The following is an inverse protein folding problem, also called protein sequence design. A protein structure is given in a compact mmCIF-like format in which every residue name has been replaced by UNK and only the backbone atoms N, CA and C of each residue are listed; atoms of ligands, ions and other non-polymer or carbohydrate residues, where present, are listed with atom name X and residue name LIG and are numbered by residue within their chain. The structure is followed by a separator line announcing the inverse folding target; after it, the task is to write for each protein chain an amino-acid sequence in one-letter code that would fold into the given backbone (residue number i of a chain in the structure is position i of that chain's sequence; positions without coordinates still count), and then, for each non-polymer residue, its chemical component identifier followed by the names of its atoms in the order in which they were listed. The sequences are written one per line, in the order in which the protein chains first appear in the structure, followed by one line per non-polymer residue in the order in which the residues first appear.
data_IF_436579613203
#
_entry.id   IF_436579613203
#
_cell.length_a   1.000
_cell.length_b   1.000
_cell.length_c   1.000
_cell.angle_alpha   90.00
_cell.angle_beta   90.00
_cell.angle_gamma   90.00
#
_symmetry.space_group_name_H-M   'P 1'
#
loop_
_entity.id
_entity.type
_entity.pdbx_description
1 polymer ?
#
# COMPACT_ATOMS: atom_id res chain seq x y z
N UNK A 1 24.41 0.81 6.42
CA UNK A 1 23.38 1.47 5.71
C UNK A 1 23.18 2.89 6.53
N UNK A 2 21.99 3.84 5.73
CA UNK A 2 21.71 5.11 6.45
C UNK A 2 20.75 4.70 7.58
N UNK A 3 20.73 5.37 8.96
CA UNK A 3 19.96 5.15 10.30
C UNK A 3 18.47 5.39 9.69
N UNK A 4 17.12 5.04 10.10
CA UNK A 4 15.54 4.97 9.86
C UNK A 4 15.37 6.24 10.21
N UNK A 5 15.79 7.30 11.16
CA UNK A 5 15.60 8.47 11.05
C UNK A 5 15.86 9.37 9.99
N UNK A 6 16.95 9.39 9.55
CA UNK A 6 17.77 9.88 8.63
C UNK A 6 17.35 9.79 7.11
N UNK A 7 16.42 8.65 7.15
CA UNK A 7 15.84 8.46 5.74
C UNK A 7 14.53 9.14 5.83
N UNK A 8 13.59 8.89 6.82
CA UNK A 8 12.57 9.40 7.45
C UNK A 8 13.08 10.41 6.73
N UNK A 9 13.27 11.42 7.56
CA UNK A 9 14.01 12.92 7.21
C UNK A 9 14.33 13.12 6.02
N UNK A 10 14.91 12.57 5.37
CA UNK A 10 15.65 13.07 3.96
C UNK A 10 14.22 12.67 3.03
N UNK A 11 13.55 11.64 3.03
CA UNK A 11 11.97 11.61 2.48
C UNK A 11 10.90 12.58 2.66
N UNK A 12 10.87 12.89 4.08
CA UNK A 12 10.19 14.37 4.66
C UNK A 12 10.55 15.35 3.82
N UNK A 13 11.39 15.87 3.84
CA UNK A 13 12.33 17.14 3.21
C UNK A 13 11.76 17.07 1.56
N UNK A 14 12.27 15.86 1.08
CA UNK A 14 12.22 15.97 -0.47
C UNK A 14 10.34 16.26 -0.69
N UNK A 15 9.47 15.53 -0.18
CA UNK A 15 8.14 15.93 0.02
C UNK A 15 7.53 16.93 -0.29
N UNK A 16 8.52 17.89 0.96
CA UNK A 16 8.09 18.96 1.66
C UNK A 16 8.54 20.26 0.36
N UNK A 17 9.55 19.64 -0.04
CA UNK A 17 10.69 20.44 -0.72
C UNK A 17 10.20 20.66 -2.38
N UNK A 18 8.64 19.61 -2.57
CA UNK A 18 8.04 20.07 -3.91
C UNK A 18 7.63 21.03 -4.74
N UNK A 19 7.98 21.34 -5.61
CA UNK A 19 8.01 23.07 -6.05
C UNK A 19 6.64 23.25 -6.74
N UNK A 20 5.34 24.20 -6.37
CA UNK A 20 4.11 24.00 -7.11
C UNK A 20 4.33 25.14 -7.95
N UNK A 21 3.73 25.50 -8.88
CA UNK A 21 3.47 26.71 -9.03
C UNK A 21 2.43 27.69 -9.05
N UNK A 22 2.35 28.67 -8.31
CA UNK A 22 0.71 29.42 -7.60
C UNK A 22 -0.25 29.42 -8.31
N UNK A 23 -0.51 29.16 -9.66
CA UNK A 23 -1.53 29.34 -10.48
C UNK A 23 -1.52 28.10 -11.68
N UNK A 24 -2.46 27.80 -11.93
CA UNK A 24 -3.84 27.79 -11.50
C UNK A 24 -4.08 26.93 -10.05
N UNK A 25 -4.52 27.64 -9.21
CA UNK A 25 -4.27 27.05 -7.53
C UNK A 25 -5.58 26.25 -7.38
N UNK A 26 -6.37 26.21 -8.00
CA UNK A 26 -7.22 25.14 -8.25
C UNK A 26 -6.56 23.59 -8.31
N UNK A 27 -5.66 23.21 -9.46
CA UNK A 27 -4.68 22.89 -9.56
C UNK A 27 -3.80 21.68 -8.32
N UNK A 28 -3.08 22.87 -8.16
CA UNK A 28 -1.68 22.89 -7.37
C UNK A 28 -2.23 22.81 -5.91
N UNK A 29 -2.82 23.18 -5.31
CA UNK A 29 -3.75 23.70 -3.80
C UNK A 29 -3.98 21.92 -3.45
N UNK A 30 -5.08 21.44 -3.88
CA UNK A 30 -5.29 19.76 -3.55
C UNK A 30 -3.79 19.36 -4.04
N UNK A 31 -3.09 19.09 -4.65
CA UNK A 31 -1.40 17.93 -4.70
C UNK A 31 -1.03 18.59 -3.32
N UNK A 32 -0.25 19.84 -3.14
CA UNK A 32 -0.16 20.01 -1.63
C UNK A 32 -0.61 19.72 -0.63
N UNK A 33 -2.46 19.85 -0.63
CA UNK A 33 -3.26 19.10 0.86
C UNK A 33 -3.04 17.90 0.71
N UNK A 34 -3.19 17.13 -0.12
CA UNK A 34 -2.66 15.73 -0.30
C UNK A 34 -1.53 15.14 0.39
N UNK A 35 -0.53 15.72 -0.11
CA UNK A 35 1.03 15.28 0.31
C UNK A 35 1.59 15.36 1.67
N UNK A 36 0.86 16.95 2.03
CA UNK A 36 0.70 17.33 3.79
C UNK A 36 -0.01 16.71 4.66
N UNK A 37 -1.09 16.00 3.76
CA UNK A 37 -1.93 15.42 4.86
C UNK A 37 -1.20 14.03 5.74
N UNK A 38 -0.20 13.89 5.69
CA UNK A 38 0.78 12.92 6.36
C UNK A 38 0.86 11.30 5.74
N UNK A 39 1.24 10.69 6.27
CA UNK A 39 1.46 9.14 6.22
C UNK A 39 2.37 8.71 6.57
N UNK A 40 2.91 7.23 6.58
CA UNK A 40 4.25 6.29 7.12
C UNK A 40 4.75 6.69 6.08
N UNK A 41 4.94 7.37 4.62
CA UNK A 41 5.60 7.40 3.81
C UNK A 41 6.66 5.83 3.51
N UNK A 42 6.36 4.52 3.95
CA UNK A 42 6.77 3.37 3.66
C UNK A 42 7.88 3.14 2.55
N UNK A 43 6.62 3.39 0.89
CA UNK A 43 7.25 3.32 -0.50
C UNK A 43 8.15 4.27 -0.66
N UNK A 44 8.57 5.20 -0.54
CA UNK A 44 9.77 6.19 -0.36
C UNK A 44 10.99 5.79 0.36
N UNK A 45 10.50 5.45 2.21
CA UNK A 45 11.76 5.00 2.64
C UNK A 45 12.68 3.30 2.50
N UNK A 46 11.71 2.74 1.47
CA UNK A 46 11.84 1.33 1.07
C UNK A 46 13.23 1.62 0.09
N UNK A 47 12.41 2.63 -0.80
CA UNK A 47 13.60 3.13 -2.18
C UNK A 47 14.94 3.69 -1.86
N UNK A 48 14.65 4.27 -0.94
CA UNK A 48 16.41 5.18 -0.17
C UNK A 48 16.87 3.92 0.71
N UNK A 49 16.11 3.36 1.78
CA UNK A 49 16.57 2.30 2.66
C UNK A 49 17.60 1.00 1.42
N UNK A 50 16.64 0.84 0.45
CA UNK A 50 16.98 -0.40 -0.48
C UNK A 50 18.49 0.03 -1.02
N UNK A 51 18.37 1.47 -1.26
CA UNK A 51 19.36 2.06 -2.42
C UNK A 51 20.89 2.23 -1.32
N UNK A 52 20.58 2.88 -0.24
CA UNK A 52 21.89 2.92 1.14
C UNK A 52 21.92 1.20 1.52
N UNK A 53 21.36 0.31 1.45
CA UNK A 53 21.92 -0.64 2.22
C UNK A 53 22.65 -1.54 1.20
N UNK A 54 22.65 -1.28 -0.22
CA UNK A 54 23.44 -2.19 -1.25
C UNK A 54 25.09 -0.95 -1.35
N UNK A 55 24.71 0.00 -0.55
CA UNK A 55 25.74 1.46 -0.75
C UNK A 55 26.10 2.07 -1.86
N UNK A 56 24.50 2.36 -2.42
CA UNK A 56 24.56 3.12 -3.53
C UNK A 56 24.13 4.57 -2.94
N UNK A 57 24.44 5.84 -3.87
CA UNK A 57 24.05 7.20 -3.87
C UNK A 57 22.98 7.50 -3.26
N UNK A 58 22.27 8.15 -2.35
CA UNK A 58 21.07 8.81 -1.87
C UNK A 58 20.60 9.40 -2.45
N UNK A 59 21.23 10.30 -2.70
CA UNK A 59 21.36 11.56 -3.70
C UNK A 59 20.50 11.12 -4.62
N UNK A 60 20.91 10.25 -5.41
CA UNK A 60 20.32 9.65 -6.82
C UNK A 60 19.32 8.97 -7.00
N UNK A 61 18.71 8.27 -5.81
CA UNK A 61 17.76 8.01 -5.85
C UNK A 61 16.19 8.64 -4.90
N UNK A 62 16.64 9.90 -4.20
CA UNK A 62 15.62 10.23 -3.83
C UNK A 62 14.44 11.13 -4.73
N UNK A 63 15.02 11.42 -5.90
CA UNK A 63 13.71 11.95 -6.65
C UNK A 63 13.16 11.05 -7.32
N UNK A 64 13.47 9.83 -7.60
CA UNK A 64 12.46 8.41 -7.75
C UNK A 64 11.64 8.12 -7.13
N UNK A 65 12.10 8.17 -5.56
CA UNK A 65 11.54 8.04 -4.36
C UNK A 65 10.47 8.71 -3.85
N UNK A 66 10.88 9.81 -4.34
CA UNK A 66 9.97 11.17 -4.29
C UNK A 66 8.32 10.69 -4.87
N UNK A 67 8.75 10.71 -6.43
CA UNK A 67 7.90 10.16 -7.27
C UNK A 67 6.93 9.12 -7.36
N UNK A 68 7.53 8.03 -6.38
CA UNK A 68 6.75 6.87 -6.09
C UNK A 68 5.91 7.32 -4.67
N UNK A 69 6.08 8.21 -3.78
CA UNK A 69 5.12 8.60 -2.96
C UNK A 69 4.14 9.51 -3.34
N UNK A 70 4.49 10.62 -4.82
CA UNK A 70 3.52 11.12 -5.30
C UNK A 70 2.32 10.45 -6.28
N UNK A 71 3.02 9.41 -6.66
CA UNK A 71 2.03 8.58 -7.21
C UNK A 71 1.05 7.48 -6.72
N UNK A 72 1.69 7.17 -5.21
CA UNK A 72 0.91 6.70 -4.66
C UNK A 72 -0.30 7.46 -3.54
N UNK A 73 -0.23 9.02 -3.43
CA UNK A 73 -1.42 9.78 -3.59
C UNK A 73 -1.62 10.14 -4.12
N UNK A 74 -1.60 10.25 -5.47
CA UNK A 74 -2.54 10.14 -6.50
C UNK A 74 -3.04 8.91 -6.65
N UNK A 75 -2.88 7.77 -6.32
CA UNK A 75 -3.79 6.77 -6.80
C UNK A 75 -4.95 6.58 -5.01
N UNK A 76 -4.66 7.49 -3.99
CA UNK A 76 -5.49 7.08 -3.10
C UNK A 76 -6.59 8.15 -3.29
N UNK A 77 -5.73 9.73 -3.86
CA UNK A 77 -6.45 10.65 -4.07
C UNK A 77 -8.40 10.37 -5.29
N UNK A 78 -7.91 9.45 -6.13
CA UNK A 78 -8.66 8.90 -6.98
C UNK A 78 -9.43 7.96 -6.55
N UNK A 79 -8.84 6.84 -5.65
CA UNK A 79 -9.45 5.63 -4.78
C UNK A 79 -10.76 7.09 -3.69
N UNK A 80 -10.63 7.99 -3.43
CA UNK A 80 -11.06 8.64 -2.54
C UNK A 80 -12.60 9.02 -3.30
N UNK A 81 -12.58 9.51 -4.77
CA UNK A 81 -13.79 9.99 -5.37
C UNK A 81 -14.44 8.30 -6.31
N UNK A 82 -13.70 7.55 -6.19
CA UNK A 82 -14.47 6.12 -6.96
C UNK A 82 -15.22 5.72 -5.38
N UNK A 83 -14.84 5.56 -4.44
CA UNK A 83 -15.45 5.08 -3.32
C UNK A 83 -16.54 6.14 -2.60
N UNK A 84 -16.36 7.38 -2.83
CA UNK A 84 -16.94 8.67 -2.36
C UNK A 84 -16.62 8.18 -0.84
N UNK A 85 -15.51 8.62 -0.91
CA UNK A 85 -14.95 8.78 0.65
C UNK A 85 -15.08 10.07 1.23
N UNK A 86 -15.54 10.11 2.80
CA UNK A 86 -16.12 11.64 3.20
C UNK A 86 -15.06 12.03 4.05
N UNK A 87 -13.52 11.26 4.23
CA UNK A 87 -12.57 11.74 5.17
C UNK A 87 -11.39 10.50 5.00
N UNK A 88 -10.46 11.21 4.67
CA UNK A 88 -8.94 10.32 4.79
C UNK A 88 -8.27 11.08 5.83
N UNK A 89 -7.42 9.51 6.78
CA UNK A 89 -6.59 10.42 7.99
C UNK A 89 -7.10 11.32 8.58
N UNK A 90 -8.43 11.59 9.08
CA UNK A 90 -9.02 12.43 9.75
C UNK A 90 -9.33 13.83 8.91
N UNK A 91 -9.16 14.07 7.48
CA UNK A 91 -9.37 15.49 6.89
C UNK A 91 -10.26 14.84 5.44
N UNK A 92 -10.75 15.89 5.48
CA UNK A 92 -11.96 15.94 4.43
C UNK A 92 -11.13 15.52 2.86
N UNK A 93 -11.79 14.21 2.08
CA UNK A 93 -11.16 14.12 1.06
C UNK A 93 -11.05 15.15 -0.04
N UNK A 94 -10.47 15.27 -1.41
CA UNK A 94 -10.25 16.80 -1.97
C UNK A 94 -10.90 16.44 -2.52
N UNK A 95 -12.09 15.58 -3.39
CA UNK A 95 -13.66 15.99 -3.76
C UNK A 95 -14.43 16.73 -2.75
N UNK A 96 -14.34 15.95 -1.83
CA UNK A 96 -15.09 16.65 -0.34
C UNK A 96 -14.73 18.25 -0.53
N UNK A 97 -13.62 18.14 0.06
CA UNK A 97 -13.16 19.83 0.15
C UNK A 97 -13.10 20.67 -0.88
N UNK A 98 -13.43 20.48 -2.25
CA UNK A 98 -13.27 21.15 -3.32
C UNK A 98 -14.46 20.87 -4.81
N UNK A 99 -14.26 19.46 -5.14
CA UNK A 99 -15.32 19.09 -6.08
C UNK A 99 -14.39 17.37 -6.90
N UNK A 100 -15.46 17.14 -7.41
CA UNK A 100 -15.12 15.33 -8.33
C UNK A 100 -13.94 15.99 -9.82
N UNK A 101 -14.16 17.43 -10.40
CA UNK A 101 -13.47 17.40 -11.01
C UNK A 101 -11.83 18.08 -10.91
N UNK A 102 -11.94 18.79 -10.14
CA UNK A 102 -10.82 19.15 -8.93
C UNK A 102 -10.08 17.96 -8.19
N UNK A 103 -10.69 16.89 -8.12
CA UNK A 103 -9.98 15.55 -7.48
C UNK A 103 -9.29 14.99 -8.80
N UNK A 104 -9.65 14.85 -10.06
CA UNK A 104 -9.76 14.07 -10.90
C UNK A 104 -8.75 14.74 -11.40
N UNK A 105 -8.83 16.22 -11.97
CA UNK A 105 -7.82 17.11 -12.82
C UNK A 105 -6.50 16.68 -11.86
N UNK A 106 -6.21 17.25 -10.30
CA UNK A 106 -5.52 17.27 -9.75
C UNK A 106 -4.75 16.25 -9.57
N UNK A 107 -5.39 14.61 -9.47
CA UNK A 107 -4.66 13.57 -9.69
C UNK A 107 -3.90 13.11 -10.93
N UNK A 108 -4.77 13.60 -12.58
CA UNK A 108 -4.28 13.16 -13.35
C UNK A 108 -2.64 14.45 -13.24
N UNK A 109 -2.68 15.95 -12.82
CA UNK A 109 -1.36 16.06 -12.40
C UNK A 109 -0.51 15.25 -11.69
N UNK A 110 -0.65 14.75 -10.53
CA UNK A 110 0.10 14.21 -9.53
C UNK A 110 0.77 13.00 -10.34
N UNK A 111 -0.09 11.84 -11.01
CA UNK A 111 0.65 11.29 -11.88
C UNK A 111 1.71 11.40 -12.80
N UNK A 112 1.04 13.01 -13.89
CA UNK A 112 2.43 13.43 -14.56
C UNK A 112 3.78 14.17 -13.69
N UNK A 113 3.68 14.43 -12.56
CA UNK A 113 4.33 14.66 -11.63
C UNK A 113 5.13 13.64 -11.09
N UNK A 114 5.02 12.87 -10.72
CA UNK A 114 5.56 11.34 -10.19
C UNK A 114 6.43 10.82 -11.40
N UNK A 115 5.55 11.07 -12.63
CA UNK A 115 6.48 10.67 -13.78
C UNK A 115 7.80 11.56 -14.12
N UNK A 116 7.79 12.49 -14.08
CA UNK A 116 8.79 13.35 -13.94
C UNK A 116 9.68 13.30 -12.90
N UNK A 117 9.49 13.04 -12.07
CA UNK A 117 10.54 12.54 -11.07
C UNK A 117 11.54 11.73 -11.00
N UNK A 118 10.27 10.20 -11.45
CA UNK A 118 11.55 9.12 -11.96
C UNK A 118 12.21 9.54 -12.47
N UNK A 119 11.89 9.94 -13.90
CA UNK A 119 12.69 10.02 -14.83
C UNK A 119 14.06 10.89 -14.55
N UNK A 120 14.03 11.29 -13.68
CA UNK A 120 15.40 12.16 -13.35
C UNK A 120 16.38 11.07 -12.32
N UNK A 121 15.94 9.77 -12.25
CA UNK A 121 16.80 8.39 -12.38
C UNK A 121 18.12 8.55 -12.79
N UNK A 122 18.83 8.32 -12.52
CA UNK A 122 20.42 8.19 -13.26
C UNK A 122 20.11 7.73 -14.66
N UNK A 123 20.88 8.44 -15.80
CA UNK A 123 20.40 8.58 -16.88
C UNK A 123 20.90 7.11 -17.79
N UNK A 124 21.69 5.94 -17.17
CA UNK A 124 22.10 5.14 -17.57
C UNK A 124 21.09 3.85 -16.94
N UNK A 125 20.27 4.27 -16.05
CA UNK A 125 19.06 3.15 -15.48
C UNK A 125 17.84 3.60 -15.43
N UNK A 126 17.81 5.10 -15.94
CA UNK A 126 16.48 5.75 -16.21
C UNK A 126 15.25 4.88 -16.92
N UNK A 127 15.79 4.14 -18.11
CA UNK A 127 14.79 3.74 -18.92
C UNK A 127 14.54 2.51 -18.50
N UNK A 128 15.10 1.67 -17.32
CA UNK A 128 14.84 0.08 -16.61
C UNK A 128 14.05 1.16 -15.51
N UNK A 129 14.37 1.91 -14.92
CA UNK A 129 13.64 2.16 -13.67
C UNK A 129 11.69 2.82 -14.00
N UNK A 130 11.89 3.55 -15.64
CA UNK A 130 10.33 3.74 -15.96
C UNK A 130 9.53 2.79 -16.41
N UNK A 131 10.18 2.19 -17.17
CA UNK A 131 9.93 0.63 -17.56
C UNK A 131 9.19 -0.13 -16.18
N UNK A 132 10.09 0.18 -15.39
CA UNK A 132 9.53 -0.93 -13.96
C UNK A 132 8.02 -0.06 -13.38
N UNK A 133 8.54 0.86 -13.51
CA UNK A 133 7.60 2.10 -12.61
C UNK A 133 5.67 1.58 -13.76
N UNK A 134 6.63 1.81 -15.01
CA UNK A 134 4.83 2.14 -16.16
C UNK A 134 4.51 0.48 -16.11
N UNK A 135 5.20 -0.55 -15.86
CA UNK A 135 4.54 -1.84 -15.57
C UNK A 135 3.72 -1.72 -14.47
N UNK A 136 4.40 -1.15 -13.14
CA UNK A 136 3.72 -1.30 -11.87
C UNK A 136 2.51 -0.65 -11.97
N UNK A 137 2.53 0.63 -12.46
CA UNK A 137 1.30 1.45 -12.73
C UNK A 137 0.02 0.94 -13.66
N UNK A 138 0.11 0.30 -14.42
CA UNK A 138 -0.62 -0.44 -15.08
C UNK A 138 -0.89 -1.87 -14.20
N UNK A 139 -0.32 -2.55 -13.62
CA UNK A 139 -1.03 -3.57 -12.56
C UNK A 139 -1.70 -3.34 -11.47
N UNK A 140 -0.87 -1.83 -11.00
CA UNK A 140 -2.10 -1.33 -9.92
C UNK A 140 -3.32 -0.56 -10.54
N UNK A 141 -3.75 -0.62 -11.73
CA UNK A 141 -5.27 -0.04 -12.33
C UNK A 141 -5.64 -1.04 -12.91
N UNK A 142 -4.69 -2.84 -13.18
CA UNK A 142 -5.86 -3.60 -12.65
C UNK A 142 -6.35 -4.43 -11.57
N UNK A 143 -5.51 -3.68 -10.59
CA UNK A 143 -6.04 -4.28 -9.22
C UNK A 143 -7.42 -3.99 -8.52
N UNK A 144 -7.14 -2.32 -9.14
CA UNK A 144 -7.74 -1.36 -8.29
C UNK A 144 -9.65 -1.64 -9.46
N UNK A 145 -9.18 -1.91 -10.91
CA UNK A 145 -10.31 -2.52 -11.55
C UNK A 145 -10.79 -4.09 -10.76
N UNK A 146 -10.29 -5.02 -10.27
CA UNK A 146 -10.77 -6.10 -9.64
C UNK A 146 -11.19 -5.99 -8.80
N UNK A 147 -10.47 -4.94 -7.69
CA UNK A 147 -11.70 -4.74 -6.79
C UNK A 147 -12.85 -3.98 -6.76
N UNK A 148 -13.02 -3.29 -7.54
CA UNK A 148 -14.40 -2.73 -8.15
C UNK A 148 -15.43 -3.49 -8.58
N UNK A 149 -14.86 -4.30 -9.02
CA UNK A 149 -15.55 -6.09 -9.83
C UNK A 149 -16.03 -6.49 -8.98
N UNK A 150 -15.04 -6.80 -7.89
CA UNK A 150 -15.61 -8.05 -6.76
C UNK A 150 -16.48 -7.08 -5.78
N UNK A 151 -17.37 -5.92 -5.89
CA UNK A 151 -18.21 -5.60 -5.44
C UNK A 151 -19.46 -6.24 -5.77
N UNK A 152 -20.03 -6.63 -6.64
CA UNK A 152 -20.92 -6.95 -7.43
C UNK A 152 -20.67 -8.24 -7.66
N UNK A 153 -19.68 -8.96 -7.56
CA UNK A 153 -19.66 -10.95 -7.54
C UNK A 153 -19.85 -11.53 -5.86
N UNK A 154 -20.17 -12.77 -5.59
CA UNK A 154 -20.49 -13.82 -4.80
C UNK A 154 -20.06 -14.84 -4.93
N UNK A 155 -18.86 -15.23 -5.99
CA UNK A 155 -18.00 -15.89 -6.45
C UNK A 155 -16.42 -16.24 -6.28
N UNK A 156 -16.27 -14.70 -5.93
CA UNK A 156 -14.47 -14.31 -5.82
C UNK A 156 -13.70 -15.59 -5.06
N UNK A 157 -12.49 -15.73 -5.27
CA UNK A 157 -11.80 -16.68 -4.88
C UNK A 157 -10.67 -15.91 -3.73
N UNK A 158 -10.46 -16.98 -3.04
CA UNK A 158 -8.99 -16.44 -2.46
C UNK A 158 -8.21 -16.38 -3.25
N UNK A 159 -7.76 -17.23 -4.22
CA UNK A 159 -7.14 -16.55 -5.72
C UNK A 159 -6.96 -15.73 -6.25
N UNK A 160 -8.23 -15.44 -6.31
CA UNK A 160 -8.57 -13.82 -6.95
C UNK A 160 -8.51 -12.68 -5.73
N UNK A 161 -8.78 -13.12 -4.90
CA UNK A 161 -8.01 -11.64 -3.61
C UNK A 161 -6.82 -11.39 -3.57
N UNK A 162 -6.29 -12.78 -3.56
CA UNK A 162 -4.59 -12.08 -2.63
C UNK A 162 -3.80 -11.97 -4.60
N UNK A 163 -4.16 -12.00 -5.66
CA UNK A 163 -3.79 -11.50 -6.97
C UNK A 163 -4.15 -9.84 -7.22
N UNK A 164 -5.69 -9.48 -6.66
CA UNK A 164 -5.74 -8.36 -6.29
C UNK A 164 -5.32 -7.54 -5.46
N UNK A 165 -5.01 -7.90 -4.21
CA UNK A 165 -4.26 -6.82 -3.49
C UNK A 165 -2.89 -6.88 -3.52
N UNK A 166 -2.14 -8.24 -4.51
CA UNK A 166 -0.50 -8.14 -5.17
C UNK A 166 -0.44 -6.96 -6.00
N UNK A 167 -1.49 -7.20 -6.75
CA UNK A 167 -1.55 -5.78 -7.90
C UNK A 167 -1.90 -4.69 -7.21
N UNK A 168 -3.03 -4.24 -6.75
CA UNK A 168 -3.40 -2.78 -5.96
C UNK A 168 -2.42 -2.63 -5.13
N UNK A 169 -1.62 -3.03 -4.21
CA UNK A 169 -0.99 -2.87 -2.63
C UNK A 169 0.43 -3.06 -2.83
N UNK A 170 0.61 -4.41 -3.42
CA UNK A 170 2.03 -4.84 -3.06
C UNK A 170 3.09 -4.94 -4.17
N UNK A 171 2.76 -4.60 -5.32
CA UNK A 171 3.33 -4.25 -6.56
C UNK A 171 4.22 -3.02 -6.47
N UNK A 172 3.88 -1.81 -5.96
CA UNK A 172 4.49 -0.72 -5.95
C UNK A 172 5.60 -0.56 -4.46
N UNK A 173 5.06 -1.71 -3.58
CA UNK A 173 6.30 -1.66 -2.25
C UNK A 173 7.48 -2.13 -3.11
N UNK A 174 7.47 -3.66 -3.86
CA UNK A 174 8.45 -4.20 -5.09
C UNK A 174 8.88 -3.11 -5.86
N UNK A 175 8.25 -2.35 -6.39
CA UNK A 175 9.09 -1.27 -7.29
C UNK A 175 9.95 -0.70 -6.45
N UNK A 176 9.54 0.20 -5.52
CA UNK A 176 10.38 1.00 -4.81
C UNK A 176 11.24 0.17 -4.10
N UNK A 177 11.53 -0.90 -3.77
CA UNK A 177 12.56 -1.73 -3.19
C UNK A 177 13.59 -2.30 -4.71
N UNK A 178 12.90 -2.52 -5.64
CA UNK A 178 13.65 -2.69 -6.84
C UNK A 178 14.30 -1.51 -7.51
N UNK A 179 13.19 -0.26 -7.35
CA UNK A 179 13.95 1.00 -7.71
C UNK A 179 15.29 1.50 -7.36
N UNK A 180 15.25 1.76 -5.69
CA UNK A 180 16.64 1.42 -4.90
C UNK A 180 17.55 0.73 -5.28
N UNK A 181 17.56 -0.61 -5.87
CA UNK A 181 18.61 -1.75 -5.92
C UNK A 181 19.19 -1.02 -7.50
N UNK A 182 18.17 -0.64 -8.16
CA UNK A 182 18.47 -0.15 -10.18
C UNK A 182 19.19 0.93 -9.78
N UNK A 183 19.34 1.67 -9.22
CA UNK A 183 19.53 2.76 -8.58
C UNK A 183 20.63 2.89 -8.20
N UNK A 184 21.28 1.80 -7.06
CA UNK A 184 22.55 1.16 -6.16
C UNK A 184 23.72 0.69 -7.01
N UNK A 185 23.14 0.39 -8.52
CA UNK A 185 23.82 -0.39 -9.29
C UNK A 185 23.77 -2.16 -9.24
N UNK A 186 23.33 -2.42 -8.51
CA UNK A 186 22.84 -3.72 -8.05
C UNK A 186 22.99 -4.75 -9.57
N UNK A 187 22.97 -6.16 -9.53
CA UNK A 187 23.19 -7.11 -10.14
C UNK A 187 21.25 -6.97 -10.42
N UNK A 188 20.92 -7.70 -11.42
CA UNK A 188 19.45 -8.29 -11.38
C UNK A 188 19.18 -8.85 -10.77
N UNK A 189 19.18 -10.12 -10.26
CA UNK A 189 19.58 -11.19 -9.27
C UNK A 189 19.11 -10.70 -8.02
N UNK A 190 19.99 -9.40 -7.66
CA UNK A 190 20.10 -8.35 -6.48
C UNK A 190 18.44 -7.58 -6.22
N UNK A 191 18.08 -7.06 -7.43
CA UNK A 191 17.41 -5.97 -7.83
C UNK A 191 16.26 -6.99 -7.46
N UNK A 192 16.01 -8.19 -7.86
CA UNK A 192 14.41 -8.75 -8.27
C UNK A 192 14.35 -9.44 -6.63
N UNK A 193 15.47 -9.97 -5.82
CA UNK A 193 15.37 -10.32 -4.15
C UNK A 193 14.60 -9.18 -3.71
N UNK A 194 14.68 -7.93 -3.92
CA UNK A 194 14.31 -6.54 -3.45
C UNK A 194 12.94 -6.80 -3.63
N UNK A 195 12.59 -6.92 -5.14
CA UNK A 195 11.13 -6.64 -5.38
C UNK A 195 10.27 -7.95 -4.81
N UNK A 196 10.85 -9.01 -4.90
CA UNK A 196 9.90 -10.34 -4.02
C UNK A 196 10.17 -9.31 -2.49
N UNK A 197 10.78 -9.09 -1.67
CA UNK A 197 10.57 -8.76 -0.30
C UNK A 197 9.63 -7.55 -0.62
N UNK A 198 9.52 -6.73 -1.32
CA UNK A 198 8.72 -5.58 -1.50
C UNK A 198 6.84 -6.21 -1.46
N UNK A 199 7.11 -7.07 -2.63
CA UNK A 199 5.61 -7.74 -2.56
C UNK A 199 5.24 -8.41 -1.50
N UNK A 200 6.06 -9.41 -0.69
CA UNK A 200 5.66 -9.89 0.09
C UNK A 200 5.30 -9.57 1.13
N UNK A 201 6.15 -8.36 1.41
CA UNK A 201 5.85 -7.16 2.97
C UNK A 201 4.89 -6.81 2.51
N UNK A 202 4.21 -6.07 1.24
CA UNK A 202 3.01 -6.04 0.72
C UNK A 202 1.65 -6.84 0.80
N UNK A 203 1.97 -8.04 0.58
CA UNK A 203 0.83 -9.08 0.66
C UNK A 203 0.38 -8.84 2.36
N UNK A 204 1.54 -9.50 3.47
CA UNK A 204 1.17 -9.40 5.02
C UNK A 204 0.91 -8.27 4.97
N UNK A 205 1.18 -6.94 4.89
CA UNK A 205 0.63 -5.76 5.26
C UNK A 205 -1.14 -5.64 4.91
N UNK A 206 -1.22 -5.51 3.48
CA UNK A 206 -2.49 -5.80 3.02
C UNK A 206 -3.90 -6.74 4.00
N UNK A 207 -3.23 -7.96 4.02
CA UNK A 207 -3.79 -8.84 5.10
C UNK A 207 -3.98 -8.41 6.61
N UNK A 208 -2.53 -7.98 6.95
CA UNK A 208 -2.72 -7.15 8.31
C UNK A 208 -4.29 -5.91 8.40
N UNK A 209 -4.08 -5.42 7.56
CA UNK A 209 -4.92 -4.28 7.28
C UNK A 209 -6.35 -4.57 7.70
N UNK A 210 -6.43 -5.75 6.69
CA UNK A 210 -8.31 -6.18 6.44
C UNK A 210 -8.59 -6.78 7.79
N UNK A 211 -7.19 -7.58 8.58
CA UNK A 211 -7.27 -8.51 9.75
C UNK A 211 -8.09 -7.25 10.96
N UNK A 212 -7.20 -6.17 10.95
CA UNK A 212 -7.61 -5.05 12.34
C UNK A 212 -8.80 -4.32 11.36
N UNK A 213 -9.67 -4.04 10.11
CA UNK A 213 -10.23 -3.66 10.27
C UNK A 213 -11.63 -4.58 10.99
N UNK A 214 -11.17 -5.77 11.08
CA UNK A 214 -12.40 -7.03 12.20
C UNK A 214 -11.78 -6.90 13.60
N UNK A 215 -10.50 -7.27 13.46
CA UNK A 215 -10.07 -7.71 14.80
C UNK A 215 -9.49 -6.36 15.72
N UNK A 216 -9.17 -5.43 15.35
CA UNK A 216 -8.13 -4.11 15.87
C UNK A 216 -8.73 -3.37 17.13
N UNK A 217 -8.41 -3.06 17.91
CA UNK A 217 -8.65 -2.04 18.63
C UNK A 217 -9.24 -0.22 18.71
N UNK A 218 -10.24 0.01 18.60
CA UNK A 218 -10.70 1.16 18.11
C UNK A 218 -10.21 2.33 18.46
N UNK A 219 -9.58 1.89 19.76
CA UNK A 219 -8.87 3.12 20.34
C UNK A 219 -7.38 3.14 19.96
N UNK A 220 -6.89 2.10 19.43
CA UNK A 220 -5.51 2.20 18.65
C UNK A 220 -5.79 2.31 17.25
N UNK A 221 -6.82 1.69 16.74
CA UNK A 221 -7.02 2.06 14.99
C UNK A 221 -7.73 2.99 14.32
N UNK A 222 -8.20 3.84 15.11
CA UNK A 222 -8.69 5.26 15.09
C UNK A 222 -9.53 5.29 14.25
N UNK A 223 -10.25 4.04 13.27
CA UNK A 223 -11.60 3.87 12.58
C UNK A 223 -12.42 3.05 13.62
N UNK A 224 -13.73 2.91 13.07
CA UNK A 224 -15.07 2.06 13.58
C UNK A 224 -14.44 0.76 12.99
N UNK A 225 -14.59 -0.05 14.34
CA UNK A 225 -14.32 -1.58 13.42
C UNK A 225 -15.40 -2.19 12.60
N UNK A 226 -15.13 -2.85 11.48
CA UNK A 226 -15.47 -3.69 10.68
C UNK A 226 -16.42 -3.04 9.40
N UNK A 227 -15.56 -2.08 9.03
CA UNK A 227 -15.73 -1.51 8.18
C UNK A 227 -16.19 -2.17 7.10
N UNK A 228 -14.89 -2.82 6.65
CA UNK A 228 -15.09 -3.92 5.65
C UNK A 228 -16.33 -5.59 5.55
N UNK A 229 -16.69 -5.62 6.92
CA UNK A 229 -17.98 -6.05 6.42
C UNK A 229 -19.29 -5.97 6.72
N UNK A 230 -19.70 -4.00 6.68
CA UNK A 230 -21.11 -3.29 6.43
C UNK A 230 -20.40 -3.13 5.29
N UNK A 231 -19.93 -2.94 4.49
CA UNK A 231 -19.89 -2.19 2.99
C UNK A 231 -19.56 -3.78 2.58
N UNK A 232 -19.75 -4.86 3.16
CA UNK A 232 -19.64 -6.09 2.09
C UNK A 232 -18.22 -6.55 1.31
N UNK A 233 -16.97 -5.75 1.24
CA UNK A 233 -16.08 -6.16 0.94
C UNK A 233 -15.57 -7.58 0.95
N UNK A 234 -14.88 -8.10 -0.42
CA UNK A 234 -14.15 -9.04 -0.42
C UNK A 234 -13.32 -9.23 -0.24
N UNK A 235 -13.09 -9.62 1.50
CA UNK A 235 -11.57 -9.53 2.29
C UNK A 235 -11.10 -11.06 2.40
N UNK A 236 -10.02 -11.50 2.60
CA UNK A 236 -9.65 -13.22 2.70
C UNK A 236 -10.49 -13.38 3.96
N UNK A 237 -10.87 -12.66 4.77
CA UNK A 237 -11.88 -13.43 6.08
C UNK A 237 -13.60 -13.67 5.43
N UNK A 238 -14.30 -12.77 4.66
CA UNK A 238 -15.38 -13.38 4.27
C UNK A 238 -15.39 -14.41 3.14
N UNK A 239 -13.96 -13.97 2.06
CA UNK A 239 -14.36 -15.62 1.22
C UNK A 239 -13.86 -16.36 1.37
N UNK A 240 -13.25 -16.83 3.07
CA UNK A 240 -12.99 -18.20 3.37
C UNK A 240 -14.18 -18.53 4.25
N UNK A 241 -15.16 -17.30 4.64
CA UNK A 241 -16.35 -18.07 5.82
C UNK A 241 -17.20 -18.26 4.52
N UNK A 242 -17.58 -17.61 3.41
CA UNK A 242 -18.33 -18.13 2.27
C UNK A 242 -18.19 -19.01 1.83
N UNK A 243 -16.67 -19.87 1.44
CA UNK A 243 -16.71 -20.96 1.11
C UNK A 243 -17.03 -21.77 2.27
N UNK A 244 -16.43 -21.78 3.35
CA UNK A 244 -17.61 -22.92 4.16
C UNK A 244 -18.80 -22.74 5.19
N UNK A 245 -19.13 -21.60 5.36
CA UNK A 245 -20.22 -21.52 5.80
C UNK A 245 -21.48 -20.32 5.00
N UNK A 246 -20.98 -20.77 3.93
CA UNK A 246 -22.08 -19.96 2.78
C UNK A 246 -23.87 -19.33 3.42
N UNK A 247 -24.65 -20.15 3.12
CA UNK A 247 -25.48 -19.84 3.76
C UNK A 247 -25.97 -19.33 4.94
N UNK A 248 -25.23 -20.04 6.15
CA UNK A 248 -25.35 -18.92 7.52
C UNK A 248 -24.75 -17.33 7.20
N UNK A 249 -24.16 -17.26 6.35
CA UNK A 249 -23.60 -15.93 6.14
C UNK A 249 -24.55 -15.48 5.28
N UNK A 250 -25.41 -16.06 4.44
CA UNK A 250 -25.77 -14.87 3.45
C UNK A 250 -27.05 -15.09 4.33
N UNK A 251 -27.63 -15.66 5.35
CA UNK A 251 -28.71 -15.32 6.18
C UNK A 251 -28.38 -14.10 6.69
N UNK A 252 -27.50 -14.13 7.83
CA UNK A 252 -27.05 -12.88 8.61
C UNK A 252 -27.00 -11.77 7.50
N UNK A 253 -26.34 -12.26 6.50
CA UNK A 253 -26.13 -10.35 5.61
C UNK A 253 -27.35 -10.21 5.00
N UNK A 254 -28.63 -10.80 4.89
CA UNK A 254 -29.90 -10.51 4.58
C UNK A 254 -30.77 -9.73 5.62
N UNK A 255 -30.54 -9.98 6.82
CA UNK A 255 -31.36 -9.48 7.73
C UNK A 255 -31.24 -8.16 8.05
N UNK A 256 -31.98 -7.66 8.76
CA UNK A 256 -31.96 -5.99 9.18
C UNK A 256 -31.64 -5.81 10.46
N UNK A 257 -30.28 -5.89 10.36
CA UNK A 257 -29.35 -5.64 11.86
C UNK A 257 -28.94 -4.55 11.47
N UNK A 258 -28.40 -3.82 12.74
CA UNK A 258 -27.83 -2.63 12.49
C UNK A 258 -26.19 -3.10 12.69
N UNK A 259 -25.61 -2.09 12.04
CA UNK A 259 -24.34 -2.13 11.74
C UNK A 259 -23.21 -2.98 12.76
N UNK A 260 -23.36 -2.64 14.29
CA UNK A 260 -22.92 -3.11 15.20
C UNK A 260 -23.26 -4.82 15.47
N UNK A 261 -24.54 -5.05 15.53
CA UNK A 261 -25.17 -6.16 15.56
C UNK A 261 -24.40 -7.13 14.47
N UNK A 262 -24.63 -6.32 12.97
CA UNK A 262 -23.91 -7.29 11.80
C UNK A 262 -22.69 -7.20 11.83
N UNK A 263 -21.96 -6.72 12.59
CA UNK A 263 -20.20 -7.13 12.63
C UNK A 263 -20.07 -8.11 13.79
N UNK A 264 -20.89 -8.35 14.55
CA UNK A 264 -20.70 -9.06 15.75
C UNK A 264 -21.28 -10.51 15.21
N UNK A 265 -22.24 -10.62 14.42
CA UNK A 265 -22.80 -12.09 14.23
C UNK A 265 -21.77 -12.29 13.06
N UNK A 266 -21.37 -11.49 12.19
CA UNK A 266 -20.29 -12.02 11.00
C UNK A 266 -19.15 -12.78 11.93
N UNK A 267 -18.28 -12.00 12.78
CA UNK A 267 -17.13 -11.89 13.54
C UNK A 267 -17.63 -13.18 14.27
N UNK A 268 -18.61 -13.57 14.65
CA UNK A 268 -18.86 -14.91 15.30
C UNK A 268 -18.67 -16.23 14.36
N UNK A 269 -18.91 -15.47 13.22
CA UNK A 269 -19.01 -16.93 12.16
C UNK A 269 -17.19 -16.86 11.95
N UNK A 270 -16.59 -16.21 11.76
CA UNK A 270 -15.13 -15.84 11.74
C UNK A 270 -14.81 -16.51 12.51
N UNK A 271 -14.94 -16.58 13.92
CA UNK A 271 -14.37 -16.84 15.26
C UNK A 271 -14.37 -18.74 15.47
N UNK A 272 -16.33 -19.07 14.92
CA UNK A 272 -15.80 -20.83 14.76
C UNK A 272 -15.09 -21.10 13.80
N UNK A 273 -14.84 -20.60 12.84
CA UNK A 273 -13.85 -20.80 11.60
C UNK A 273 -12.28 -21.07 11.65
N UNK A 274 -12.04 -19.78 13.07
CA UNK A 274 -10.82 -19.64 13.40
C UNK A 274 -10.04 -19.05 12.64
N UNK A 275 -10.83 -17.99 12.02
CA UNK A 275 -10.36 -17.14 10.75
C UNK A 275 -9.10 -16.17 10.85
N UNK A 276 -9.42 -15.56 12.21
CA UNK A 276 -8.02 -15.24 13.02
C UNK A 276 -6.63 -15.70 13.43
N UNK A 277 -6.53 -16.33 13.83
CA UNK A 277 -5.62 -17.95 13.93
C UNK A 277 -5.11 -18.16 12.46
N UNK A 278 -6.03 -18.24 11.17
CA UNK A 278 -5.53 -18.52 10.13
C UNK A 278 -4.93 -18.05 9.06
N UNK A 279 -5.79 -16.37 9.52
CA UNK A 279 -5.75 -15.14 8.94
C UNK A 279 -4.04 -14.52 9.43
N UNK A 280 -3.79 -14.78 10.48
CA UNK A 280 -2.51 -14.32 11.49
C UNK A 280 -1.04 -14.91 10.87
N UNK A 281 -1.30 -16.44 10.49
CA UNK A 281 -0.34 -17.46 9.97
C UNK A 281 -0.05 -17.24 8.92
N UNK A 282 -0.99 -16.94 7.88
CA UNK A 282 -0.59 -16.14 6.02
C UNK A 282 0.01 -15.26 6.76
N UNK A 283 -0.28 -13.66 7.40
CA UNK A 283 0.29 -12.80 7.74
C UNK A 283 1.89 -12.88 8.18
N UNK A 284 1.71 -14.09 8.87
CA UNK A 284 3.56 -14.46 9.07
C UNK A 284 4.00 -15.27 8.22
N UNK A 285 3.78 -15.78 7.43
CA UNK A 285 4.08 -16.54 6.24
C UNK A 285 4.36 -15.66 4.96
N UNK A 286 3.62 -14.65 4.95
CA UNK A 286 4.18 -13.80 3.67
C UNK A 286 5.43 -12.81 4.36
N UNK A 287 5.36 -12.44 5.98
CA UNK A 287 6.59 -11.44 6.67
C UNK A 287 7.81 -12.32 6.42
N UNK A 288 7.67 -13.96 6.75
CA UNK A 288 8.89 -15.22 6.61
C UNK A 288 9.14 -14.98 5.04
N UNK A 289 8.54 -15.14 3.96
CA UNK A 289 8.82 -14.73 2.57
C UNK A 289 9.64 -13.64 2.01
N UNK A 290 9.08 -12.59 2.82
CA UNK A 290 9.51 -11.37 2.71
C UNK A 290 11.40 -11.05 2.88
N UNK A 291 11.47 -11.34 3.97
CA UNK A 291 12.84 -11.58 4.71
C UNK A 291 13.75 -12.92 3.81
N UNK A 292 13.42 -14.09 3.50
CA UNK A 292 13.88 -14.94 2.89
C UNK A 292 14.29 -14.49 1.31
N UNK A 293 13.68 -13.58 0.71
CA UNK A 293 13.91 -13.14 -0.66
C UNK A 293 15.07 -12.23 -0.56
N UNK A 294 15.88 -12.14 0.51
CA UNK A 294 16.62 -11.09 0.40
C UNK A 294 18.20 -11.95 0.97
N UNK A 295 17.56 -13.13 1.40
CA UNK A 295 18.88 -14.18 2.54
C UNK A 295 19.92 -14.11 1.58
N UNK A 296 19.90 -14.07 0.47
CA UNK A 296 20.88 -14.73 -0.49
C UNK A 296 21.91 -13.04 -0.84
N UNK A 297 21.13 -11.85 -0.56
CA UNK A 297 22.21 -10.75 -0.56
C UNK A 297 23.05 -10.61 0.18
N UNK A 298 23.97 -9.93 0.09
CA UNK A 298 24.70 -9.16 1.19
C UNK A 298 24.74 -8.28 1.27
N UNK A 299 24.31 -8.07 3.00
CA UNK A 299 24.00 -6.85 3.33
C UNK A 299 24.74 -7.05 4.80
N UNK A 300 24.98 -5.78 5.72
CA UNK A 300 25.39 -5.46 6.53
C UNK A 300 24.64 -5.77 7.66
N UNK A 301 24.87 -6.21 9.27
CA UNK A 301 24.11 -6.29 9.59
C UNK A 301 22.75 -5.22 10.55
N UNK A 302 23.10 -3.83 10.16
CA UNK A 302 22.08 -3.01 10.57
C UNK A 302 20.71 -2.93 9.06
N UNK A 303 21.55 -3.44 7.55
CA UNK A 303 20.55 -3.27 7.03
C UNK A 303 19.43 -4.52 6.78
N UNK A 304 20.61 -5.78 7.30
CA UNK A 304 19.21 -6.65 7.61
C UNK A 304 18.84 -6.80 8.58
N UNK A 305 18.66 -5.87 9.88
CA UNK A 305 18.35 -5.96 11.14
C UNK A 305 16.84 -4.57 10.65
N UNK A 306 17.37 -3.65 9.94
CA UNK A 306 15.99 -2.85 9.12
C UNK A 306 14.81 -3.89 8.62
N UNK A 307 15.12 -4.67 7.23
CA UNK A 307 14.82 -5.00 7.00
C UNK A 307 13.86 -6.31 7.71
N UNK A 308 14.49 -7.26 8.30
CA UNK A 308 13.66 -8.28 8.95
C UNK A 308 12.91 -7.55 9.93
N UNK A 309 12.96 -6.54 11.09
CA UNK A 309 12.28 -5.52 11.63
C UNK A 309 11.08 -4.99 10.84
N UNK A 310 11.01 -4.28 9.85
CA UNK A 310 9.83 -3.84 9.21
C UNK A 310 9.21 -5.40 8.84
N UNK A 311 9.66 -6.31 8.59
CA UNK A 311 9.24 -7.61 8.38
C UNK A 311 8.02 -7.89 9.63
N UNK A 312 9.03 -7.96 10.81
CA UNK A 312 8.55 -8.53 11.61
C UNK A 312 7.20 -7.48 12.31
N UNK A 313 7.25 -6.33 12.24
CA UNK A 313 6.50 -5.22 12.66
C UNK A 313 5.23 -5.15 11.80
N UNK A 314 5.09 -5.58 10.63
CA UNK A 314 3.98 -6.32 9.49
C UNK A 314 2.82 -6.90 9.89
N UNK A 315 3.31 -8.22 11.26
CA UNK A 315 3.11 -9.13 11.99
C UNK A 315 2.31 -8.69 12.97
N UNK A 316 3.07 -7.95 13.98
CA UNK A 316 2.39 -7.40 15.58
C UNK A 316 1.81 -5.96 15.39
N UNK A 317 2.06 -5.46 14.40
CA UNK A 317 0.84 -3.96 13.82
C UNK A 317 -0.60 -4.02 15.07
N UNK A 318 -0.28 -3.07 16.22
CA UNK A 318 -1.25 -3.03 16.82
C UNK A 318 -1.65 -1.24 16.10
N UNK A 319 -1.58 -0.52 15.46
CA UNK A 319 -1.51 0.84 14.75
C UNK A 319 -1.42 1.15 13.27
#
# INVERSE_FOLDING_TARGET
MLTPEKISDLVSDAVASIPYPAEPARLYQPIAYTLESGGKRLRPMLAVATCSALGGEVSKVIDAATGIEVYHNFTLLHDDVMDRADLRRGQLTVHKRWDDNTAILSGDAMLTLATMMIAKAPAEVMPEVLDLFNKTAMEIYEGQQMDMDFENRNDVTVKEYMEMIRLKTSVLLGCACRTGAIIAGASQQTAQAFYDYGVNLGLAFQLRDDWLDTYGDPLVFGKQIGGDIINGKKTWLLINAMTELRQELCDILAEDLDDEERVSQVRAVYDRLKLDERCHSLIADYARRAVSAIDAVELDDDARQYFTSLAVKSIDRTH
#
